data_IF_727466787926
#
_entry.id   IF_727466787926
#
_cell.length_a   1.000
_cell.length_b   1.000
_cell.length_c   1.000
_cell.angle_alpha   90.00
_cell.angle_beta   90.00
_cell.angle_gamma   90.00
#
_symmetry.space_group_name_H-M   'P 1'
#
loop_
_entity.id
_entity.type
_entity.pdbx_description
1 polymer ?
#
# COMPACT_ATOMS: atom_id res chain seq x y z
N UNK A 1 -14.15 8.71 37.09
CA UNK A 1 -14.14 10.04 38.06
C UNK A 1 -15.38 10.83 38.48
N UNK A 2 -16.24 10.67 39.56
CA UNK A 2 -17.40 11.48 39.60
C UNK A 2 -17.54 12.27 40.78
N UNK A 3 -18.66 12.51 40.78
CA UNK A 3 -18.38 14.28 41.47
C UNK A 3 -18.87 13.72 43.04
N UNK A 4 -18.12 14.84 43.70
CA UNK A 4 -17.66 14.23 45.49
C UNK A 4 -19.48 14.48 45.79
N UNK A 5 -20.13 13.48 46.68
CA UNK A 5 -20.99 13.45 47.21
C UNK A 5 -20.67 13.25 49.10
N UNK A 6 -20.92 13.99 49.44
CA UNK A 6 -20.93 14.07 51.27
C UNK A 6 -21.90 13.59 51.83
N UNK A 7 -23.30 13.29 51.18
CA UNK A 7 -23.99 12.37 51.56
C UNK A 7 -23.91 11.11 51.49
N UNK A 8 -23.57 10.27 52.09
CA UNK A 8 -23.78 8.87 51.94
C UNK A 8 -25.16 7.88 50.97
N UNK A 9 -26.17 8.22 51.81
CA UNK A 9 -27.20 8.04 50.82
C UNK A 9 -27.52 8.55 49.47
N UNK A 10 -26.77 9.85 49.02
CA UNK A 10 -27.01 9.64 47.25
C UNK A 10 -25.89 8.93 46.79
N UNK A 11 -24.86 8.43 47.32
CA UNK A 11 -23.87 7.71 46.70
C UNK A 11 -24.53 6.12 46.80
N UNK A 12 -25.22 5.75 47.75
CA UNK A 12 -25.81 4.31 47.74
C UNK A 12 -26.80 4.54 46.31
N UNK A 13 -27.54 5.44 46.74
CA UNK A 13 -29.20 5.86 45.50
C UNK A 13 -28.59 5.64 43.65
N UNK A 14 -27.16 6.56 43.83
CA UNK A 14 -26.61 6.58 42.40
C UNK A 14 -26.15 5.46 42.06
N UNK A 15 -25.23 4.14 42.90
CA UNK A 15 -24.87 2.98 43.04
C UNK A 15 -26.19 2.06 42.44
N UNK A 16 -27.17 2.10 42.85
CA UNK A 16 -28.70 1.56 42.78
C UNK A 16 -29.14 1.71 40.95
N UNK A 17 -28.99 2.97 40.93
CA UNK A 17 -29.44 3.68 40.38
C UNK A 17 -28.49 3.01 38.78
N UNK A 18 -27.21 3.06 38.77
CA UNK A 18 -26.87 2.87 37.49
C UNK A 18 -26.54 1.43 37.17
N UNK A 19 -26.52 0.52 38.35
CA UNK A 19 -26.59 -1.01 38.60
C UNK A 19 -28.28 -0.94 37.89
N UNK A 20 -29.10 -0.26 37.87
CA UNK A 20 -30.38 -0.71 37.19
C UNK A 20 -30.35 -0.27 35.92
N UNK A 21 -29.70 0.59 35.27
CA UNK A 21 -30.06 0.76 34.22
C UNK A 21 -28.60 -0.03 32.95
N UNK A 22 -27.86 -0.62 33.34
CA UNK A 22 -26.68 -1.08 33.26
C UNK A 22 -27.58 -2.40 33.34
N UNK A 23 -28.39 -3.07 33.86
CA UNK A 23 -29.20 -4.18 33.52
C UNK A 23 -29.79 -4.48 31.81
N UNK A 24 -29.95 -2.89 31.18
CA UNK A 24 -29.68 -3.05 29.91
C UNK A 24 -28.91 -3.87 29.28
N UNK A 25 -27.52 -3.55 29.43
CA UNK A 25 -26.55 -3.76 28.64
C UNK A 25 -26.56 -5.93 28.14
N UNK A 26 -26.80 -6.27 27.57
CA UNK A 26 -25.94 -7.75 27.29
C UNK A 26 -25.18 -8.46 27.67
N UNK A 27 -24.13 -7.59 27.25
CA UNK A 27 -22.37 -7.77 27.95
C UNK A 27 -22.36 -7.92 29.20
N UNK A 28 -21.96 -8.95 29.93
CA UNK A 28 -21.11 -9.35 31.50
C UNK A 28 -20.73 -8.00 31.71
N UNK A 29 -21.04 -8.03 32.93
CA UNK A 29 -20.05 -6.26 33.42
C UNK A 29 -20.30 -6.57 34.79
N UNK A 30 -19.57 -5.27 35.83
CA UNK A 30 -19.64 -5.84 37.31
C UNK A 30 -19.42 -4.14 37.55
N UNK A 31 -19.94 -3.58 38.57
CA UNK A 31 -20.07 -2.06 38.64
C UNK A 31 -19.50 -2.51 40.50
N UNK A 32 -18.79 -1.64 40.77
CA UNK A 32 -18.35 -1.82 41.61
C UNK A 32 -18.47 -0.43 42.39
N UNK A 33 -19.32 -0.09 44.23
CA UNK A 33 -20.21 0.93 44.63
C UNK A 33 -18.69 2.05 44.79
N UNK A 34 -19.13 2.94 44.62
CA UNK A 34 -18.59 4.27 44.55
C UNK A 34 -16.98 4.40 45.48
N UNK A 35 -16.14 5.01 45.47
CA UNK A 35 -15.02 4.51 46.46
C UNK A 35 -15.37 5.67 47.26
N UNK A 36 -14.63 6.09 48.43
CA UNK A 36 -14.62 7.51 49.26
C UNK A 36 -13.82 8.47 48.33
N UNK A 37 -13.29 8.53 47.13
CA UNK A 37 -12.67 9.35 46.21
C UNK A 37 -13.44 9.87 44.90
N UNK A 38 -14.79 8.88 45.17
CA UNK A 38 -15.25 9.35 44.42
C UNK A 38 -15.13 8.66 42.77
N UNK A 39 -14.41 7.51 42.85
CA UNK A 39 -14.53 6.60 41.60
C UNK A 39 -14.92 5.46 41.66
N UNK A 40 -16.01 5.63 40.44
CA UNK A 40 -16.90 4.19 40.17
C UNK A 40 -15.95 3.41 39.17
N UNK A 41 -15.91 2.24 39.60
CA UNK A 41 -15.26 0.94 38.37
C UNK A 41 -16.43 -0.06 38.00
N UNK A 42 -16.52 0.28 36.84
CA UNK A 42 -17.28 -1.12 35.64
C UNK A 42 -16.56 -1.30 34.84
N UNK A 43 -16.02 -2.91 35.32
CA UNK A 43 -15.62 -3.41 34.15
C UNK A 43 -16.63 -4.57 33.33
N UNK A 44 -16.49 -4.56 32.09
CA UNK A 44 -17.52 -4.79 30.93
C UNK A 44 -16.88 -5.91 29.95
N UNK A 45 -17.58 -7.65 30.14
CA UNK A 45 -16.67 -7.90 29.19
C UNK A 45 -16.80 -8.08 27.68
N UNK A 46 -16.22 -7.58 26.73
CA UNK A 46 -16.15 -7.69 25.27
C UNK A 46 -16.68 -8.74 24.80
N UNK A 47 -18.06 -8.37 24.17
CA UNK A 47 -18.55 -10.03 23.33
C UNK A 47 -18.60 -10.44 22.22
N UNK A 48 -17.77 -9.06 21.45
CA UNK A 48 -17.51 -9.04 19.96
C UNK A 48 -15.99 -9.19 20.12
N UNK A 49 -15.47 -9.76 18.81
CA UNK A 49 -13.99 -9.63 18.42
C UNK A 49 -13.82 -7.87 17.95
N UNK A 50 -12.81 -7.26 17.85
CA UNK A 50 -12.85 -5.77 16.99
C UNK A 50 -12.86 -6.03 15.80
N UNK A 51 -13.36 -5.56 14.66
CA UNK A 51 -13.48 -5.90 13.86
C UNK A 51 -12.25 -4.37 13.49
N UNK A 52 -11.44 -4.96 12.30
CA UNK A 52 -10.25 -4.22 12.13
C UNK A 52 -10.43 -4.35 10.56
N UNK A 53 -11.04 -2.71 9.98
CA UNK A 53 -11.66 -2.91 9.10
C UNK A 53 -9.93 -1.97 8.17
N UNK A 54 -9.46 -2.28 7.23
CA UNK A 54 -7.82 -2.04 6.40
C UNK A 54 -8.41 -1.00 5.21
N UNK A 55 -8.98 -0.02 5.31
CA UNK A 55 -9.42 1.16 4.30
C UNK A 55 -7.68 1.34 3.71
N UNK A 56 -6.62 1.13 3.70
CA UNK A 56 -5.53 1.42 3.27
C UNK A 56 -4.86 0.46 2.03
N UNK A 57 -4.86 1.01 1.02
CA UNK A 57 -3.85 0.04 -0.16
C UNK A 57 -2.30 0.22 -0.02
N UNK A 58 -1.80 -1.06 -0.47
CA UNK A 58 -0.02 -1.15 -0.46
C UNK A 58 -0.41 0.30 -1.79
N UNK A 59 0.83 1.03 -0.97
CA UNK A 59 1.39 2.01 -2.34
C UNK A 59 1.88 1.58 -3.24
N UNK A 60 1.56 1.65 -4.76
CA UNK A 60 2.25 1.09 -6.11
C UNK A 60 3.75 1.79 -6.58
N UNK A 61 3.78 2.49 -6.41
CA UNK A 61 4.91 3.06 -6.21
C UNK A 61 6.26 2.45 -5.11
N UNK A 62 5.87 1.69 -3.90
CA UNK A 62 7.02 1.23 -3.03
C UNK A 62 6.51 -0.12 -2.58
N UNK A 63 5.55 -0.26 -2.72
CA UNK A 63 4.57 -1.96 -2.34
C UNK A 63 4.31 -1.58 -0.59
N UNK A 64 4.80 -0.38 -0.01
CA UNK A 64 4.49 -0.44 1.23
C UNK A 64 6.03 -0.29 1.89
N UNK A 65 7.06 -0.20 0.87
CA UNK A 65 8.11 0.09 1.85
C UNK A 65 8.61 1.33 2.25
N UNK A 66 8.45 2.30 1.54
CA UNK A 66 8.46 3.83 1.57
C UNK A 66 9.79 4.62 1.32
N UNK A 67 10.52 3.43 0.67
CA UNK A 67 11.48 4.11 -0.35
C UNK A 67 11.45 3.26 -1.91
N UNK A 68 11.83 4.30 -3.20
CA UNK A 68 12.41 3.46 -3.94
C UNK A 68 13.35 4.04 -4.55
N UNK A 69 14.36 2.92 -5.90
CA UNK A 69 14.79 3.28 -6.17
C UNK A 69 15.22 4.31 -7.22
N UNK A 70 16.14 4.93 -7.04
CA UNK A 70 16.70 6.36 -7.50
C UNK A 70 16.01 6.25 -9.21
N UNK A 71 14.79 6.75 -9.49
CA UNK A 71 14.34 7.07 -10.71
C UNK A 71 14.97 7.69 -11.99
N UNK A 72 16.23 8.04 -11.51
CA UNK A 72 16.63 8.75 -12.52
C UNK A 72 17.86 7.73 -13.03
N UNK A 73 17.93 6.20 -12.16
CA UNK A 73 18.80 5.37 -13.02
C UNK A 73 18.35 4.60 -13.24
N UNK A 74 16.42 4.30 -13.53
CA UNK A 74 16.00 3.82 -14.34
C UNK A 74 16.33 3.51 -15.77
N UNK A 75 16.26 4.54 -16.17
CA UNK A 75 16.70 4.38 -17.95
C UNK A 75 17.66 4.17 -18.75
N UNK A 76 18.57 4.44 -17.71
CA UNK A 76 20.14 4.01 -17.89
C UNK A 76 19.92 2.08 -18.07
N UNK A 77 19.54 1.93 -16.47
CA UNK A 77 19.26 0.42 -16.00
C UNK A 77 18.62 -0.05 -17.32
N UNK A 78 17.55 0.33 -17.87
CA UNK A 78 16.92 -0.35 -19.24
C UNK A 78 17.33 -0.08 -20.06
N UNK A 79 18.43 0.88 -20.49
CA UNK A 79 19.12 1.06 -21.69
C UNK A 79 20.37 -0.40 -21.69
N UNK A 80 21.27 0.00 -20.37
CA UNK A 80 21.96 -0.99 -20.39
C UNK A 80 21.83 -1.97 -20.57
N UNK A 81 20.65 -2.96 -19.86
CA UNK A 81 19.59 -4.57 -20.17
C UNK A 81 19.50 -4.22 -21.95
N UNK A 82 18.68 -3.36 -22.41
CA UNK A 82 18.71 -3.33 -24.36
C UNK A 82 19.85 -3.63 -24.50
N UNK A 83 21.07 -2.84 -24.35
CA UNK A 83 22.24 -3.08 -25.23
C UNK A 83 22.81 -4.70 -24.45
N UNK A 84 22.56 -5.27 -23.70
CA UNK A 84 23.04 -6.32 -23.27
C UNK A 84 22.24 -7.51 -24.22
N UNK A 85 21.17 -7.44 -24.44
CA UNK A 85 19.85 -8.24 -25.01
C UNK A 85 20.67 -8.06 -26.54
N UNK A 86 20.75 -7.21 -26.75
CA UNK A 86 20.76 -6.82 -28.24
C UNK A 86 22.57 -7.47 -28.86
N UNK A 87 23.60 -6.35 -27.96
CA UNK A 87 25.01 -7.06 -27.85
C UNK A 87 25.67 -8.79 -27.54
N UNK A 88 24.88 -8.67 -26.82
CA UNK A 88 25.77 -10.20 -25.83
C UNK A 88 24.52 -11.55 -26.94
N UNK A 89 23.15 -11.30 -26.38
CA UNK A 89 22.08 -12.30 -26.46
C UNK A 89 21.88 -12.33 -28.53
N UNK A 90 22.08 -11.54 -29.13
CA UNK A 90 21.82 -10.90 -30.04
C UNK A 90 20.22 -11.30 -30.77
N UNK A 91 19.60 -10.00 -29.51
CA UNK A 91 18.22 -10.38 -30.46
C UNK A 91 17.92 -9.28 -30.63
N UNK A 92 16.87 -9.45 -31.70
CA UNK A 92 16.68 -8.54 -32.61
C UNK A 92 15.34 -7.86 -32.55
N UNK A 93 14.39 -8.48 -31.85
CA UNK A 93 12.95 -8.20 -31.83
C UNK A 93 12.86 -8.06 -30.06
N UNK A 94 12.46 -7.32 -29.32
CA UNK A 94 11.98 -7.36 -27.91
C UNK A 94 10.89 -6.46 -27.54
N UNK A 95 10.25 -6.92 -26.67
CA UNK A 95 8.78 -6.24 -26.49
C UNK A 95 9.35 -6.15 -24.76
N UNK A 96 9.29 -4.66 -24.77
CA UNK A 96 9.69 -4.45 -23.02
C UNK A 96 7.90 -3.66 -22.60
N UNK A 97 8.02 -4.27 -21.14
CA UNK A 97 6.42 -4.38 -20.81
C UNK A 97 7.24 -3.40 -19.15
N UNK A 98 6.12 -2.35 -18.96
CA UNK A 98 6.83 -1.16 -18.14
C UNK A 98 5.57 -0.92 -17.62
N UNK A 99 5.70 0.14 -16.44
CA UNK A 99 4.46 0.91 -15.70
C UNK A 99 4.02 2.12 -16.76
N UNK A 100 2.75 1.82 -16.71
CA UNK A 100 2.37 3.36 -17.86
C UNK A 100 2.84 4.77 -17.82
N UNK A 101 3.07 5.20 -17.33
CA UNK A 101 4.05 6.34 -16.63
C UNK A 101 5.12 6.39 -17.39
N UNK A 102 6.11 5.18 -17.10
CA UNK A 102 7.63 4.90 -18.20
C UNK A 102 7.12 4.66 -19.34
N UNK A 103 6.35 3.41 -20.02
CA UNK A 103 5.79 3.70 -21.69
C UNK A 103 5.43 5.70 -21.89
N UNK A 104 4.34 6.13 -21.38
CA UNK A 104 4.38 7.38 -21.76
C UNK A 104 5.57 8.43 -21.73
N UNK A 105 6.63 8.55 -20.83
CA UNK A 105 7.78 8.72 -20.93
C UNK A 105 8.77 8.41 -21.71
N UNK A 106 8.73 7.14 -22.09
CA UNK A 106 10.02 6.67 -23.27
C UNK A 106 8.82 6.53 -24.74
N UNK A 107 7.70 6.81 -25.18
CA UNK A 107 7.28 7.23 -26.40
C UNK A 107 6.86 8.86 -26.27
N UNK A 108 7.33 9.64 -25.64
CA UNK A 108 6.95 11.09 -25.86
C UNK A 108 7.96 11.85 -26.27
N UNK A 109 7.48 12.37 -27.25
CA UNK A 109 8.31 13.26 -28.35
C UNK A 109 7.05 12.96 -30.08
N UNK A 110 7.70 13.96 -31.12
CA UNK A 110 7.21 13.81 -32.15
C UNK A 110 8.13 12.47 -32.45
N UNK A 111 7.15 12.07 -33.96
CA UNK A 111 7.44 11.12 -34.36
C UNK A 111 9.54 9.84 -34.10
N UNK A 112 10.43 10.93 -34.55
CA UNK A 112 11.70 10.68 -34.43
C UNK A 112 12.29 11.68 -33.39
N UNK A 113 11.63 11.73 -32.11
CA UNK A 113 12.46 12.32 -30.86
C UNK A 113 12.16 11.99 -29.88
N UNK A 114 11.05 10.10 -30.17
CA UNK A 114 11.13 9.52 -28.68
C UNK A 114 12.03 8.56 -27.88
N UNK A 115 12.59 8.72 -26.92
CA UNK A 115 13.52 7.47 -26.53
C UNK A 115 13.70 6.43 -26.93
N UNK A 116 12.14 5.71 -27.40
CA UNK A 116 11.98 4.79 -28.04
C UNK A 116 13.00 4.53 -29.66
N UNK A 117 12.28 5.75 -30.18
CA UNK A 117 12.92 5.74 -31.32
C UNK A 117 14.37 5.72 -31.36
N UNK A 118 14.84 6.57 -30.87
CA UNK A 118 16.48 6.55 -30.13
C UNK A 118 17.18 5.50 -30.13
N UNK A 119 16.87 4.20 -29.51
CA UNK A 119 17.37 3.04 -28.97
C UNK A 119 16.90 2.24 -30.08
N UNK A 120 15.85 2.52 -30.79
CA UNK A 120 15.56 1.26 -31.85
C UNK A 120 16.80 1.74 -33.11
N UNK A 121 17.09 2.87 -33.37
CA UNK A 121 17.59 3.34 -34.52
C UNK A 121 19.64 3.04 -33.95
N UNK A 122 19.42 3.45 -32.31
CA UNK A 122 20.94 3.71 -31.90
C UNK A 122 21.56 2.03 -32.10
N UNK A 123 20.68 1.15 -31.16
CA UNK A 123 20.81 -0.34 -31.25
C UNK A 123 20.47 -1.40 -32.63
N UNK A 124 19.68 -0.69 -33.88
CA UNK A 124 19.46 -1.50 -34.57
C UNK A 124 18.31 -2.63 -34.78
N UNK A 125 17.50 -2.54 -33.65
CA UNK A 125 16.62 -3.14 -33.17
C UNK A 125 15.13 -2.81 -33.05
N UNK A 126 14.48 -4.06 -33.06
CA UNK A 126 12.93 -3.95 -33.37
C UNK A 126 12.26 -4.03 -31.49
N UNK A 127 12.22 -2.59 -31.24
CA UNK A 127 11.40 -2.76 -29.96
C UNK A 127 10.21 -2.03 -30.11
N UNK A 128 9.56 -2.96 -28.84
CA UNK A 128 8.17 -2.17 -28.89
C UNK A 128 8.14 -2.41 -27.34
N UNK A 129 7.71 -0.93 -27.07
CA UNK A 129 7.08 -0.52 -25.41
C UNK A 129 5.95 -0.83 -25.42
N UNK A 130 5.23 -1.34 -24.31
CA UNK A 130 3.84 -1.88 -23.55
C UNK A 130 3.63 -1.50 -22.07
N UNK A 131 2.75 -0.76 -22.57
CA UNK A 131 2.20 -0.79 -20.81
C UNK A 131 1.22 -1.77 -19.82
N UNK A 132 1.99 -2.15 -18.74
CA UNK A 132 1.26 -3.04 -17.69
C UNK A 132 1.00 -2.27 -16.61
N UNK A 133 -0.42 -2.14 -16.38
CA UNK A 133 -1.16 -1.32 -14.67
C UNK A 133 -0.55 -2.20 -13.78
N UNK A 134 -0.71 -3.02 -13.86
CA UNK A 134 -0.06 -4.49 -12.93
C UNK A 134 1.64 -4.27 -12.46
N UNK A 135 2.26 -3.74 -12.71
CA UNK A 135 4.02 -3.23 -12.85
C UNK A 135 4.10 -2.60 -11.58
N UNK A 136 5.03 -2.05 -11.01
CA UNK A 136 5.16 -1.29 -9.77
C UNK A 136 5.92 -0.33 -10.77
N UNK A 137 6.15 1.30 -10.20
CA UNK A 137 6.84 2.28 -11.68
C UNK A 137 8.31 2.03 -11.61
N UNK A 138 9.10 1.13 -11.37
CA UNK A 138 9.99 0.98 -11.23
C UNK A 138 10.56 -0.73 -12.06
N UNK A 139 9.41 -1.11 -11.64
CA UNK A 139 9.56 -2.57 -12.32
C UNK A 139 9.25 -2.84 -14.16
N UNK A 140 9.72 -3.64 -14.78
CA UNK A 140 10.29 -3.61 -16.07
C UNK A 140 10.60 -4.91 -16.56
N UNK A 141 9.82 -5.58 -17.69
CA UNK A 141 10.61 -6.89 -18.05
C UNK A 141 10.85 -6.90 -19.74
N UNK A 142 11.71 -7.58 -20.23
CA UNK A 142 11.84 -7.79 -21.42
C UNK A 142 11.69 -9.48 -22.22
N UNK A 143 10.80 -9.26 -22.90
CA UNK A 143 10.35 -10.17 -23.79
C UNK A 143 10.93 -10.61 -24.90
N UNK A 144 11.28 -11.88 -25.72
CA UNK A 144 11.96 -12.13 -26.73
C UNK A 144 10.48 -12.33 -27.74
N UNK A 145 11.07 -12.65 -29.04
CA UNK A 145 9.88 -12.53 -30.20
C UNK A 145 9.11 -13.56 -30.09
N UNK A 146 9.74 -14.85 -29.20
CA UNK A 146 9.43 -15.98 -28.95
C UNK A 146 7.94 -15.97 -27.62
N UNK A 147 8.03 -14.42 -26.83
CA UNK A 147 7.24 -13.78 -25.41
C UNK A 147 7.52 -14.49 -24.03
N UNK A 148 9.03 -14.96 -24.54
CA UNK A 148 9.83 -15.32 -23.35
C UNK A 148 10.29 -14.50 -22.34
N UNK A 149 9.86 -14.42 -21.41
CA UNK A 149 10.57 -13.18 -20.48
C UNK A 149 12.45 -13.59 -20.50
N UNK A 150 12.78 -12.69 -21.17
CA UNK A 150 14.48 -12.78 -20.46
C UNK A 150 15.24 -11.30 -19.76
N UNK A 151 16.13 -12.69 -18.66
CA UNK A 151 16.56 -11.82 -17.76
C UNK A 151 18.26 -11.48 -17.91
N UNK A 152 18.83 -11.28 -17.17
CA UNK A 152 20.56 -10.43 -16.87
C UNK A 152 20.57 -11.33 -15.51
#
# INVERSE_FOLDING_TARGET
>A
DFIDMHNPLNRKTLFEKLRTEMKRDRAKHTILPPSKFGLIQITRQRVRPETNIITVEKCPACDGTGEIKASILLMDEIENNLRYFVQEQNEKELTLFVHPYIEAYLNKGMFFSSTTHKWKKKYKVKLKVLANNAYHIMEYHYFNRTEEEIKI
#
